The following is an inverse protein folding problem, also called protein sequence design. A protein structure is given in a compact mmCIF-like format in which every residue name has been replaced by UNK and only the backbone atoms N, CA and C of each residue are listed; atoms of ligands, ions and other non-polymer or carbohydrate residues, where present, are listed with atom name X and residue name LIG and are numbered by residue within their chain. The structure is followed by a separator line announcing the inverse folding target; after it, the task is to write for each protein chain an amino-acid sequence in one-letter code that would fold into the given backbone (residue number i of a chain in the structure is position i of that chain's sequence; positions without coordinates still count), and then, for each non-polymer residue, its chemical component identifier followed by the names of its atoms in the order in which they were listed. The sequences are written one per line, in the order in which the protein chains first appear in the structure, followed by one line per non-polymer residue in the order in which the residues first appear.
data_IF_165607633937
#
_entry.id   IF_165607633937
#
_cell.length_a   1.000
_cell.length_b   1.000
_cell.length_c   1.000
_cell.angle_alpha   90.00
_cell.angle_beta   90.00
_cell.angle_gamma   90.00
#
_symmetry.space_group_name_H-M   'P 1'
#
loop_
_entity.id
_entity.type
_entity.pdbx_description
1 polymer ?
#
# COMPACT_ATOMS: atom_id res chain seq x y z
N UNK A 1 10.91 8.18 -6.20
CA UNK A 1 11.22 7.66 -4.94
C UNK A 1 11.08 5.70 -5.97
N UNK A 2 11.79 4.93 -5.36
CA UNK A 2 11.91 3.44 -5.78
C UNK A 2 10.52 2.92 -5.87
N UNK A 3 10.58 2.35 -6.79
CA UNK A 3 9.76 1.50 -6.92
C UNK A 3 9.63 -0.35 -7.05
N UNK A 4 8.85 -0.98 -6.11
CA UNK A 4 8.98 -2.36 -5.92
C UNK A 4 7.74 -3.24 -7.10
N UNK A 5 8.46 -3.80 -7.73
CA UNK A 5 7.05 -4.92 -8.54
C UNK A 5 7.06 -6.29 -7.62
N UNK A 6 5.89 -6.47 -7.16
CA UNK A 6 5.16 -7.46 -6.76
C UNK A 6 4.39 -8.45 -7.27
N UNK A 7 4.20 -9.29 -7.23
CA UNK A 7 3.94 -10.73 -8.29
C UNK A 7 3.28 -11.87 -7.02
N UNK A 8 2.35 -12.26 -7.21
CA UNK A 8 1.93 -13.26 -6.58
C UNK A 8 2.90 -14.46 -5.98
N UNK A 9 4.09 -14.92 -6.95
CA UNK A 9 5.01 -15.69 -6.25
C UNK A 9 6.12 -14.85 -5.62
N UNK A 10 5.88 -13.49 -5.57
CA UNK A 10 6.89 -12.68 -4.34
C UNK A 10 7.32 -13.22 -3.03
N UNK A 11 8.34 -13.26 -2.68
CA UNK A 11 8.15 -13.52 -1.21
C UNK A 11 8.07 -12.24 -0.17
N UNK A 12 7.42 -12.39 0.59
CA UNK A 12 6.49 -11.23 1.52
C UNK A 12 8.24 -11.21 2.68
N UNK A 13 8.78 -11.46 3.19
CA UNK A 13 10.02 -11.41 3.81
C UNK A 13 10.73 -10.73 2.84
N UNK A 14 11.24 -10.78 1.91
CA UNK A 14 12.18 -10.45 0.30
C UNK A 14 11.44 -8.88 0.00
N UNK A 15 10.58 -9.02 0.12
CA UNK A 15 10.03 -7.53 -0.41
C UNK A 15 9.84 -6.87 1.13
N UNK A 16 9.51 -7.33 2.20
CA UNK A 16 9.92 -6.27 3.54
C UNK A 16 10.93 -5.87 3.65
N UNK A 17 11.99 -7.00 3.74
CA UNK A 17 13.54 -6.52 3.25
C UNK A 17 13.92 -5.37 2.60
N UNK A 18 13.69 -5.56 1.57
CA UNK A 18 13.82 -4.02 0.45
C UNK A 18 12.94 -2.57 0.47
N UNK A 19 11.66 -3.05 1.41
CA UNK A 19 10.74 -2.01 1.53
C UNK A 19 11.59 -1.44 2.18
N UNK A 20 11.65 -1.96 3.94
CA UNK A 20 12.40 -1.47 4.82
C UNK A 20 13.57 -1.04 4.85
N UNK A 21 14.64 -1.33 3.93
CA UNK A 21 15.99 -0.55 3.21
C UNK A 21 15.41 0.72 3.00
N UNK A 22 14.97 0.95 2.03
CA UNK A 22 14.08 1.86 0.82
C UNK A 22 13.33 2.87 2.30
N UNK A 23 13.05 2.73 2.80
CA UNK A 23 12.09 3.58 3.87
C UNK A 23 13.14 4.21 4.44
N UNK A 24 14.35 3.66 5.14
CA UNK A 24 14.95 4.22 6.13
C UNK A 24 15.75 4.65 5.02
N UNK A 25 16.57 5.14 4.15
CA UNK A 25 16.86 5.66 3.55
C UNK A 25 16.20 6.80 2.58
N UNK A 26 15.41 6.93 2.02
CA UNK A 26 14.18 7.80 1.38
C UNK A 26 12.91 8.28 2.13
N UNK A 27 12.72 7.63 3.10
CA UNK A 27 11.48 7.98 3.58
C UNK A 27 10.07 7.34 2.80
N UNK A 28 10.07 6.88 1.88
CA UNK A 28 9.22 6.15 1.15
C UNK A 28 9.94 5.17 -0.01
N UNK A 29 8.55 4.65 -0.50
CA UNK A 29 8.67 3.58 -1.34
C UNK A 29 7.46 3.11 -2.02
N UNK A 30 7.39 2.80 -3.25
CA UNK A 30 5.81 2.67 -4.45
C UNK A 30 6.01 1.38 -4.50
N UNK A 31 5.25 0.34 -4.15
CA UNK A 31 4.91 -0.50 -4.83
C UNK A 31 3.65 -1.10 -5.37
N UNK A 32 4.17 -1.18 -7.02
CA UNK A 32 3.50 -1.90 -7.76
C UNK A 32 2.57 -3.19 -7.47
N UNK A 33 1.40 -3.44 -7.81
CA UNK A 33 0.85 -4.91 -7.82
C UNK A 33 -0.30 -5.23 -8.99
N UNK A 34 -0.29 -6.31 -9.44
CA UNK A 34 -1.70 -6.45 -10.38
C UNK A 34 -1.95 -7.87 -10.29
N UNK A 35 -3.07 -7.89 -9.65
CA UNK A 35 -4.40 -9.34 -9.16
C UNK A 35 -4.38 -9.32 -7.67
N UNK A 36 -5.05 -9.92 -6.92
CA UNK A 36 -5.63 -10.15 -6.06
C UNK A 36 -4.09 -10.95 -5.15
N UNK A 37 -3.52 -12.06 -6.28
CA UNK A 37 -2.63 -12.31 -5.33
C UNK A 37 -1.28 -11.95 -5.23
N UNK A 38 -0.87 -10.60 -5.82
CA UNK A 38 0.49 -10.07 -5.89
C UNK A 38 0.08 -8.81 -4.56
N UNK A 39 -1.28 -8.56 -4.54
CA UNK A 39 -1.73 -7.88 -3.49
C UNK A 39 -1.69 -7.81 -2.53
N UNK A 40 -1.90 -9.09 -1.94
CA UNK A 40 -1.45 -10.16 -0.42
C UNK A 40 -0.04 -10.42 -0.51
N UNK A 41 0.21 -10.62 -1.42
CA UNK A 41 2.09 -10.64 -0.95
C UNK A 41 2.71 -9.12 -0.66
N UNK A 42 1.98 -8.05 -1.10
CA UNK A 42 2.77 -6.51 -0.93
C UNK A 42 1.97 -6.32 0.76
N UNK A 43 1.23 -7.12 0.37
CA UNK A 43 0.09 -5.85 2.43
C UNK A 43 1.16 -7.49 3.77
N UNK A 44 1.32 -8.59 3.09
CA UNK A 44 2.08 -9.06 4.10
C UNK A 44 3.49 -8.89 4.38
N UNK A 45 4.32 -8.31 3.05
CA UNK A 45 5.46 -7.38 3.20
C UNK A 45 5.83 -5.76 3.69
N UNK A 46 4.36 -5.64 3.96
CA UNK A 46 3.68 -4.43 4.79
C UNK A 46 4.25 -4.72 5.94
N UNK A 47 3.07 -5.37 6.53
CA UNK A 47 3.00 -5.55 7.93
C UNK A 47 4.48 -6.45 9.05
N UNK A 48 5.26 -7.31 7.68
CA UNK A 48 6.41 -7.66 8.14
C UNK A 48 7.39 -6.60 8.07
N UNK A 49 7.23 -5.51 7.23
CA UNK A 49 8.51 -4.06 7.06
C UNK A 49 7.83 -3.34 8.38
N UNK A 50 6.68 -3.44 8.84
CA UNK A 50 6.38 -2.59 10.22
C UNK A 50 7.13 -2.85 11.43
N UNK A 51 7.12 -3.86 11.90
CA UNK A 51 8.28 -5.15 12.76
C UNK A 51 9.56 -4.66 12.22
N UNK A 52 10.37 -4.46 11.18
CA UNK A 52 11.44 -4.32 10.73
C UNK A 52 11.54 -2.97 11.16
N UNK A 53 11.27 -2.11 10.82
CA UNK A 53 11.46 -0.48 10.68
C UNK A 53 11.39 0.03 12.67
N UNK A 54 10.40 -0.48 13.46
CA UNK A 54 9.93 -0.11 15.09
C UNK A 54 10.92 0.26 15.51
N UNK A 55 12.05 -0.36 15.46
CA UNK A 55 13.32 -0.51 16.49
C UNK A 55 14.27 1.01 15.34
N UNK A 56 13.67 1.34 14.41
CA UNK A 56 14.60 2.71 14.01
C UNK A 56 13.43 3.83 14.07
N UNK A 57 12.17 3.98 15.19
CA UNK A 57 11.48 4.67 15.33
C UNK A 57 10.28 5.54 14.19
N UNK A 58 10.60 4.69 13.18
CA UNK A 58 9.68 4.76 12.07
C UNK A 58 8.50 4.08 12.45
N UNK A 59 7.13 4.94 11.78
CA UNK A 59 5.97 4.29 11.63
C UNK A 59 5.31 4.19 10.74
N UNK A 60 4.86 2.92 9.77
CA UNK A 60 4.92 3.15 8.78
C UNK A 60 3.06 3.40 7.99
N UNK A 61 3.36 3.88 7.19
CA UNK A 61 1.82 4.23 6.59
C UNK A 61 1.55 3.71 5.17
N UNK A 62 0.40 2.92 4.82
CA UNK A 62 0.57 2.29 3.60
C UNK A 62 -0.79 3.52 2.91
N UNK A 63 -0.59 4.03 1.73
CA UNK A 63 -1.78 4.70 1.26
C UNK A 63 -1.83 4.18 -0.13
N UNK A 64 -2.98 3.13 -0.44
CA UNK A 64 -3.14 2.71 -2.04
C UNK A 64 -4.38 3.74 -2.61
N UNK A 65 -3.58 3.39 -4.06
CA UNK A 65 -4.37 4.19 -5.45
C UNK A 65 -4.16 3.31 -6.43
N UNK A 66 -5.57 3.56 -7.26
CA UNK A 66 -5.69 3.19 -8.71
C UNK A 66 -4.37 3.58 -9.44
N UNK A 67 -3.73 2.86 -10.13
CA UNK A 67 -3.14 2.96 -11.33
C UNK A 67 -3.14 2.47 -12.78
N UNK A 68 -2.99 2.97 -13.86
CA UNK A 68 -3.10 2.66 -15.15
C UNK A 68 -1.38 2.23 -15.57
N UNK A 69 -1.57 0.91 -15.80
CA UNK A 69 0.09 0.38 -16.41
C UNK A 69 0.10 -0.19 -17.43
N UNK A 70 1.20 -0.48 -18.60
CA UNK A 70 1.03 -1.05 -19.34
C UNK A 70 1.78 -2.41 -19.37
N UNK A 71 1.25 -3.54 -19.66
CA UNK A 71 1.96 -4.72 -19.47
C UNK A 71 1.75 -5.08 -21.19
N UNK A 72 2.46 -5.69 -21.25
CA UNK A 72 2.93 -6.31 -23.23
C UNK A 72 1.66 -5.51 -24.37
N UNK A 73 2.01 -4.26 -24.19
CA UNK A 73 1.30 -3.40 -24.61
C UNK A 73 -0.16 -2.96 -24.58
N UNK A 74 -0.35 -3.87 -23.13
CA UNK A 74 -1.96 -3.45 -23.02
C UNK A 74 -1.87 -2.86 -21.78
N UNK A 75 -3.23 -2.01 -21.92
CA UNK A 75 -3.20 -0.90 -20.44
C UNK A 75 -3.96 -2.25 -19.23
N UNK A 76 -3.62 -2.30 -18.80
CA UNK A 76 -4.14 -2.88 -17.22
C UNK A 76 -3.94 -1.81 -16.20
N UNK A 77 -5.50 -1.73 -15.17
CA UNK A 77 -5.70 -1.80 -13.54
C UNK A 77 -4.52 -2.10 -12.89
N UNK A 78 -3.53 -1.50 -12.33
CA UNK A 78 -3.08 -1.84 -10.91
C UNK A 78 -3.01 -1.26 -9.97
N UNK A 79 -2.83 -1.99 -8.76
CA UNK A 79 -2.76 -0.75 -7.67
C UNK A 79 -1.67 -0.67 -6.98
N UNK A 80 -1.21 0.59 -6.67
CA UNK A 80 0.25 1.14 -6.81
C UNK A 80 -0.09 1.91 -4.84
N UNK A 81 0.98 0.79 -4.44
CA UNK A 81 0.64 1.02 -2.53
C UNK A 81 2.23 2.77 -2.03
N UNK A 82 1.55 3.43 -1.95
CA UNK A 82 3.12 4.51 -1.71
C UNK A 82 2.98 4.19 -0.21
N UNK A 83 4.40 3.55 0.44
CA UNK A 83 4.24 3.14 1.77
C UNK A 83 5.52 4.02 2.27
N UNK A 84 5.50 4.93 3.33
CA UNK A 84 6.17 5.96 3.81
C UNK A 84 5.90 6.35 5.67
N UNK A 85 6.83 6.58 5.94
CA UNK A 85 7.20 6.87 6.90
C UNK A 85 6.11 8.32 7.80
N UNK A 86 5.13 8.02 8.52
CA UNK A 86 4.74 8.62 9.33
C UNK A 86 5.17 9.58 9.23
N UNK A 87 5.27 10.81 9.25
CA UNK A 87 5.45 12.44 9.45
C UNK A 87 4.37 12.28 10.56
N UNK A 88 4.93 12.74 11.60
CA UNK A 88 4.56 13.21 13.32
C UNK A 88 4.24 14.49 12.74
N UNK A 89 2.82 14.79 12.91
CA UNK A 89 1.90 16.14 13.01
C UNK A 89 2.36 16.68 14.06
N UNK A 90 3.17 17.74 13.77
CA UNK A 90 3.31 18.18 15.56
C UNK A 90 2.29 18.20 16.38
N UNK A 91 2.40 17.93 17.46
CA UNK A 91 1.41 17.86 18.41
C UNK A 91 0.60 19.02 18.46
N UNK A 92 -0.76 18.62 18.13
CA UNK A 92 -1.51 19.85 17.91
C UNK A 92 -3.17 19.38 17.46
N UNK A 93 -3.89 18.35 18.13
CA UNK A 93 -5.11 18.24 17.98
C UNK A 93 -5.22 16.58 17.31
N UNK A 94 -5.56 15.73 18.01
CA UNK A 94 -6.59 14.39 17.91
C UNK A 94 -7.54 15.08 17.39
N UNK A 95 -7.84 15.07 15.83
CA UNK A 95 -9.12 15.38 15.82
C UNK A 95 -8.70 15.07 14.16
N UNK A 96 -9.12 13.21 14.12
CA UNK A 96 -9.22 13.07 12.82
C UNK A 96 -10.70 13.40 12.61
N UNK A 97 -11.06 14.56 11.57
CA UNK A 97 -11.49 15.46 11.14
C UNK A 97 -12.27 14.47 10.39
N UNK A 98 -13.35 14.31 10.75
CA UNK A 98 -14.01 13.32 9.96
C UNK A 98 -14.88 13.85 8.35
N UNK A 99 -14.17 14.76 8.19
CA UNK A 99 -13.99 16.12 7.06
C UNK A 99 -12.84 15.63 6.59
N UNK A 100 -11.89 14.72 6.59
CA UNK A 100 -10.69 14.24 5.30
C UNK A 100 -11.12 14.14 4.10
N UNK A 101 -11.17 15.18 3.25
CA UNK A 101 -11.95 14.36 1.73
C UNK A 101 -11.38 13.35 1.11
N UNK A 102 -10.36 12.75 1.77
CA UNK A 102 -9.65 11.57 1.43
C UNK A 102 -10.59 10.18 1.78
N UNK A 103 -10.92 10.45 3.11
CA UNK A 103 -11.87 9.54 3.75
C UNK A 103 -13.05 9.68 3.29
N UNK A 104 -13.62 10.21 3.10
CA UNK A 104 -14.99 10.31 2.69
C UNK A 104 -14.85 9.63 1.08
N UNK A 105 -13.98 9.95 0.39
CA UNK A 105 -13.67 9.12 -0.89
C UNK A 105 -13.43 7.43 -0.93
N UNK A 106 -12.85 6.93 0.23
CA UNK A 106 -12.86 5.78 0.92
C UNK A 106 -13.59 4.95 1.27
N UNK A 107 -15.08 5.53 2.26
CA UNK A 107 -16.01 5.37 2.65
C UNK A 107 -17.78 5.31 1.66
N UNK A 108 -17.12 6.25 0.59
CA UNK A 108 -18.37 6.52 -0.19
C UNK A 108 -18.05 5.26 -1.78
N UNK A 109 -17.40 4.03 -1.13
CA UNK A 109 -17.20 3.56 -2.30
C UNK A 109 -17.98 2.05 -2.10
N UNK A 110 -19.78 2.24 -2.00
CA UNK A 110 -20.06 1.82 -2.48
C UNK A 110 -20.35 1.28 -3.52
N UNK A 111 -19.38 0.11 -4.14
CA UNK A 111 -18.94 0.10 -5.74
C UNK A 111 -19.74 -1.31 -6.03
N UNK A 112 -20.71 -1.50 -7.03
CA UNK A 112 -21.31 -2.60 -7.06
C UNK A 112 -20.57 -3.43 -7.52
N UNK A 113 -19.33 -3.41 -8.02
CA UNK A 113 -18.05 -4.22 -8.88
C UNK A 113 -17.36 -5.01 -7.41
N UNK A 114 -17.32 -4.39 -5.96
CA UNK A 114 -16.14 -4.71 -4.65
C UNK A 114 -17.39 -6.01 -4.35
N UNK A 115 -18.50 -5.50 -4.33
CA UNK A 115 -19.19 -6.41 -3.60
C UNK A 115 -19.68 -8.02 -4.49
N UNK A 116 -19.80 -7.24 -6.02
CA UNK A 116 -19.83 -8.80 -6.88
C UNK A 116 -18.54 -9.59 -6.69
N UNK A 117 -17.17 -8.81 -6.58
CA UNK A 117 -15.86 -9.27 -6.52
C UNK A 117 -15.82 -10.46 -5.37
N UNK A 118 -16.69 -9.67 -3.88
CA UNK A 118 -16.32 -10.78 -2.65
C UNK A 118 -17.41 -11.62 -2.53
N UNK A 119 -18.81 -11.62 -3.89
CA UNK A 119 -19.40 -12.65 -3.17
C UNK A 119 -19.78 -13.97 -4.48
N UNK A 120 -18.39 -14.16 -5.26
CA UNK A 120 -17.99 -14.94 -5.95
C UNK A 120 -17.02 -16.14 -5.32
N UNK A 121 -16.56 -16.05 -4.21
CA UNK A 121 -15.97 -16.67 -3.54
C UNK A 121 -16.26 -16.96 -2.31
N UNK A 122 -17.81 -17.86 -2.34
CA UNK A 122 -18.42 -17.98 -1.20
C UNK A 122 -19.51 -19.48 -1.82
#
# INVERSE_FOLDING_TARGET
MEQLKVSTRSNPNSVAGAMAGVVRSQGAVEVQVVGAGALNQAIKAVAIACGYVAASGIELVCIPEFADITIDGEKRTAIRLRVEDRVPVPDGDDVVALDDPVVEAAIALDDPVVEAAIALDG
#
